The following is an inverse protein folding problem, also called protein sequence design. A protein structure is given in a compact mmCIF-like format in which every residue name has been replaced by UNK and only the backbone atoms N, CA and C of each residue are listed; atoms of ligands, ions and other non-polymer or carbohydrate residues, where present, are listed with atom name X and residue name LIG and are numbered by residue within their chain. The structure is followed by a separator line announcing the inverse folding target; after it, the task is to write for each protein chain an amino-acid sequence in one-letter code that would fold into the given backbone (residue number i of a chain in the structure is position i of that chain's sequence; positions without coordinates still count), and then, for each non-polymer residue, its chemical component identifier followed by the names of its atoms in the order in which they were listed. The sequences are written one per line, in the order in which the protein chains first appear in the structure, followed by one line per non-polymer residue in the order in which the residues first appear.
data_IF_177465084529
#
_entry.id   IF_177465084529
#
_cell.length_a   1.000
_cell.length_b   1.000
_cell.length_c   1.000
_cell.angle_alpha   90.00
_cell.angle_beta   90.00
_cell.angle_gamma   90.00
#
_symmetry.space_group_name_H-M   'P 1'
#
loop_
_entity.id
_entity.type
_entity.pdbx_description
1 polymer ?
#
# COMPACT_ATOMS: atom_id res chain seq x y z
N UNK A 1 -44.19 17.69 -57.67
CA UNK A 1 -42.49 18.12 -57.79
C UNK A 1 -41.96 18.31 -56.79
N UNK A 2 -40.58 17.24 -56.41
CA UNK A 2 -40.46 16.11 -56.85
C UNK A 2 -39.66 15.74 -55.52
N UNK A 3 -40.05 14.65 -54.78
CA UNK A 3 -39.47 13.14 -54.97
C UNK A 3 -38.15 13.30 -53.73
N UNK A 4 -37.89 11.85 -53.25
CA UNK A 4 -36.98 11.52 -52.89
C UNK A 4 -37.10 10.94 -50.54
N UNK A 5 -38.02 9.80 -50.88
CA UNK A 5 -37.03 8.47 -50.45
C UNK A 5 -35.70 8.08 -50.41
N UNK A 6 -35.25 7.41 -48.74
CA UNK A 6 -34.45 6.28 -48.40
C UNK A 6 -34.45 5.94 -46.90
N UNK A 7 -35.54 4.80 -46.71
CA UNK A 7 -34.85 3.64 -46.37
C UNK A 7 -33.58 3.38 -45.71
N UNK A 8 -33.76 2.96 -44.46
CA UNK A 8 -32.92 1.48 -43.83
C UNK A 8 -31.31 1.36 -43.74
N UNK A 9 -30.96 0.83 -42.55
CA UNK A 9 -29.86 0.09 -42.45
C UNK A 9 -30.34 -0.82 -41.09
N UNK A 10 -30.49 -2.28 -41.20
CA UNK A 10 -30.26 -2.91 -40.66
C UNK A 10 -29.04 -3.61 -41.42
N UNK A 11 -28.19 -4.42 -39.70
CA UNK A 11 -27.34 -5.12 -40.03
C UNK A 11 -25.90 -5.03 -38.64
N UNK A 12 -26.33 -6.16 -37.66
CA UNK A 12 -25.34 -7.42 -37.75
C UNK A 12 -24.50 -7.81 -38.27
N UNK A 13 -23.43 -7.73 -36.79
CA UNK A 13 -22.67 -8.98 -36.60
C UNK A 13 -21.68 -8.99 -38.25
N UNK A 14 -20.56 -10.06 -37.54
CA UNK A 14 -20.12 -10.21 -36.16
C UNK A 14 -18.15 -10.74 -36.79
N UNK A 15 -17.57 -11.33 -35.17
CA UNK A 15 -16.04 -11.77 -35.52
C UNK A 15 -15.21 -11.09 -35.58
N UNK A 16 -13.51 -11.04 -34.96
CA UNK A 16 -13.36 -12.20 -34.02
C UNK A 16 -11.95 -11.81 -33.18
N UNK A 17 -12.13 -11.87 -31.99
CA UNK A 17 -11.30 -13.61 -31.97
C UNK A 17 -9.56 -12.81 -31.67
N UNK A 18 -8.81 -12.45 -31.41
CA UNK A 18 -8.32 -14.42 -29.72
C UNK A 18 -7.29 -13.75 -28.77
N UNK A 19 -7.53 -14.34 -27.81
CA UNK A 19 -6.50 -14.83 -26.30
C UNK A 19 -6.78 -13.29 -25.12
N UNK A 20 -6.51 -14.11 -24.51
CA UNK A 20 -6.93 -14.93 -23.44
C UNK A 20 -6.49 -14.77 -22.52
N UNK A 21 -7.52 -15.92 -21.27
CA UNK A 21 -7.54 -15.82 -19.85
C UNK A 21 -5.51 -16.14 -19.48
N UNK A 22 -4.90 -14.94 -18.85
CA UNK A 22 -4.19 -15.24 -18.26
C UNK A 22 -3.90 -15.97 -16.62
N UNK A 23 -4.25 -17.25 -16.53
CA UNK A 23 -3.76 -18.26 -15.41
C UNK A 23 -2.40 -17.95 -15.69
N UNK A 24 -1.75 -18.15 -14.06
CA UNK A 24 -0.81 -17.73 -13.38
C UNK A 24 -1.16 -19.15 -12.52
N UNK A 25 -1.26 -20.39 -13.47
CA UNK A 25 -0.64 -21.66 -12.51
C UNK A 25 0.36 -21.88 -12.21
N UNK A 26 1.22 -21.99 -11.01
CA UNK A 26 2.53 -22.53 -10.85
C UNK A 26 2.05 -23.93 -10.11
N UNK A 27 2.84 -24.98 -10.91
CA UNK A 27 2.56 -26.54 -10.65
C UNK A 27 4.19 -26.41 -11.01
N UNK A 28 4.81 -26.81 -9.84
CA UNK A 28 6.02 -27.97 -9.75
C UNK A 28 7.29 -27.92 -11.13
N UNK A 29 8.51 -28.05 -10.48
CA UNK A 29 8.80 -29.57 -10.45
C UNK A 29 10.41 -29.02 -10.17
N UNK A 30 11.05 -29.85 -8.97
CA UNK A 30 12.48 -30.44 -9.11
C UNK A 30 12.96 -29.88 -7.43
N UNK A 31 12.26 -30.68 -6.74
CA UNK A 31 12.84 -32.04 -6.41
C UNK A 31 14.47 -31.76 -5.99
N UNK A 32 14.63 -31.95 -4.60
CA UNK A 32 16.20 -32.73 -3.96
C UNK A 32 15.70 -33.17 -2.57
N UNK A 33 14.52 -34.06 -1.93
CA UNK A 33 14.56 -35.01 -1.13
C UNK A 33 14.89 -36.28 -1.48
N UNK A 34 16.02 -36.87 -1.57
CA UNK A 34 16.69 -37.80 -1.57
C UNK A 34 16.07 -38.60 -0.29
N UNK A 35 14.86 -38.39 0.56
CA UNK A 35 14.58 -39.67 1.50
C UNK A 35 15.12 -41.06 0.95
N UNK A 36 16.42 -41.54 1.25
CA UNK A 36 16.85 -42.55 1.02
C UNK A 36 15.88 -43.28 2.04
N UNK A 37 14.73 -44.04 1.55
CA UNK A 37 13.68 -44.90 1.93
C UNK A 37 14.75 -46.36 2.68
N UNK A 38 15.25 -46.29 4.00
CA UNK A 38 15.75 -46.86 4.47
C UNK A 38 14.63 -47.51 5.44
N UNK A 39 13.44 -48.09 4.97
CA UNK A 39 11.97 -48.79 5.01
C UNK A 39 12.53 -50.03 6.39
N UNK A 40 12.57 -49.60 7.65
CA UNK A 40 12.61 -50.44 9.03
C UNK A 40 11.06 -50.80 8.96
N UNK A 41 11.23 -52.08 8.24
CA UNK A 41 10.24 -52.74 8.11
C UNK A 41 10.39 -54.02 9.12
N UNK A 42 10.06 -53.43 10.39
CA UNK A 42 9.38 -54.20 11.43
C UNK A 42 8.56 -54.28 11.50
N UNK A 43 8.47 -56.15 10.96
CA UNK A 43 6.93 -56.54 10.90
C UNK A 43 6.90 -57.53 11.50
N UNK A 44 6.34 -58.52 12.59
CA UNK A 44 6.46 -59.70 13.42
C UNK A 44 6.54 -60.69 12.99
N UNK A 45 7.65 -61.76 13.31
CA UNK A 45 7.65 -63.25 12.94
C UNK A 45 9.52 -63.53 12.36
N UNK A 46 9.63 -64.37 13.34
CA UNK A 46 10.61 -65.48 13.29
C UNK A 46 12.03 -65.36 13.28
N UNK A 47 11.96 -65.66 14.86
CA UNK A 47 13.82 -65.61 15.55
C UNK A 47 14.46 -66.05 14.99
N UNK A 48 14.47 -66.69 13.73
CA UNK A 48 15.49 -67.87 12.77
C UNK A 48 16.56 -66.86 11.93
N UNK A 49 15.70 -65.29 11.52
CA UNK A 49 16.83 -64.45 10.65
C UNK A 49 18.45 -63.76 11.69
N UNK A 50 17.90 -63.66 12.87
CA UNK A 50 18.75 -62.50 13.86
C UNK A 50 20.13 -63.65 14.30
N UNK A 51 19.76 -64.72 14.18
CA UNK A 51 20.72 -65.44 14.56
C UNK A 51 21.76 -65.62 13.09
N UNK A 52 21.61 -66.10 12.30
CA UNK A 52 21.96 -65.84 10.72
C UNK A 52 22.86 -64.18 10.67
N UNK A 53 21.88 -63.51 11.22
CA UNK A 53 22.38 -61.83 11.13
C UNK A 53 23.35 -61.15 11.82
N UNK A 54 23.41 -61.88 13.14
CA UNK A 54 24.54 -61.75 13.93
C UNK A 54 25.54 -62.82 14.06
N UNK A 55 25.62 -64.05 12.95
CA UNK A 55 26.80 -64.93 13.00
C UNK A 55 27.40 -64.03 11.20
N UNK A 56 26.67 -63.49 10.53
CA UNK A 56 27.54 -63.23 9.36
C UNK A 56 27.78 -62.13 10.26
N UNK A 57 27.26 -60.93 10.91
CA UNK A 57 28.23 -60.09 11.75
C UNK A 57 29.83 -60.38 12.43
N UNK A 58 29.07 -61.76 13.05
CA UNK A 58 30.45 -61.96 13.29
C UNK A 58 32.04 -62.64 12.67
N UNK A 59 31.30 -63.43 11.76
CA UNK A 59 32.13 -63.45 10.41
C UNK A 59 33.03 -62.35 9.72
N UNK A 60 31.67 -61.09 9.22
CA UNK A 60 32.68 -60.04 9.35
C UNK A 60 33.78 -59.61 10.11
N UNK A 61 33.23 -59.24 11.15
CA UNK A 61 34.26 -58.79 12.37
C UNK A 61 35.46 -59.22 12.19
N UNK A 62 35.10 -60.90 12.21
CA UNK A 62 36.77 -61.95 12.44
C UNK A 62 37.51 -61.43 11.35
N UNK A 63 36.55 -61.29 9.98
CA UNK A 63 37.73 -61.52 8.31
C UNK A 63 38.31 -59.97 8.33
N UNK A 64 37.47 -58.71 9.30
CA UNK A 64 37.84 -57.40 9.08
C UNK A 64 39.24 -57.49 9.78
N UNK A 65 39.21 -58.09 11.38
CA UNK A 65 40.35 -57.98 12.25
C UNK A 65 41.11 -58.57 11.62
N UNK A 66 41.07 -60.16 10.74
CA UNK A 66 42.24 -60.52 10.37
C UNK A 66 42.79 -59.74 9.34
N UNK A 67 42.12 -59.27 8.13
CA UNK A 67 42.46 -58.11 7.20
C UNK A 67 43.17 -56.93 7.67
N UNK A 68 43.17 -56.69 8.81
CA UNK A 68 43.77 -55.11 9.39
C UNK A 68 45.32 -56.12 10.09
N UNK A 69 45.15 -57.26 10.60
CA UNK A 69 46.61 -57.85 10.93
C UNK A 69 47.51 -58.10 9.97
N UNK A 70 46.86 -58.52 8.74
CA UNK A 70 47.41 -58.87 7.29
C UNK A 70 48.21 -57.52 7.10
N UNK A 71 47.19 -56.62 7.02
CA UNK A 71 47.41 -55.35 6.52
C UNK A 71 48.98 -54.35 7.29
N UNK A 72 48.46 -54.85 8.94
CA UNK A 72 49.69 -54.30 9.53
C UNK A 72 50.85 -55.45 9.22
N UNK A 73 51.15 -56.66 9.01
CA UNK A 73 52.39 -57.65 8.51
C UNK A 73 52.81 -56.75 7.19
N UNK A 74 52.09 -56.52 6.31
CA UNK A 74 52.56 -55.55 5.24
C UNK A 74 53.39 -54.76 5.09
N UNK A 75 53.27 -54.03 6.50
CA UNK A 75 54.08 -52.58 6.76
C UNK A 75 52.79 -51.60 5.79
N UNK A 76 51.32 -52.14 5.69
CA UNK A 76 50.30 -51.09 5.49
C UNK A 76 49.74 -50.16 6.48
N UNK A 77 49.91 -49.25 6.68
CA UNK A 77 48.83 -48.20 8.21
C UNK A 77 47.54 -48.35 7.46
N UNK A 78 46.70 -48.60 8.33
CA UNK A 78 45.14 -48.29 8.15
C UNK A 78 44.99 -47.13 7.90
N UNK A 79 44.05 -47.14 6.77
CA UNK A 79 43.24 -45.57 6.70
C UNK A 79 43.28 -44.83 7.47
N UNK A 80 44.02 -43.78 8.09
CA UNK A 80 43.65 -42.89 8.90
C UNK A 80 42.50 -42.05 8.94
N UNK A 81 41.89 -42.23 10.24
CA UNK A 81 40.68 -40.95 10.24
C UNK A 81 40.04 -40.20 9.56
N UNK A 82 40.07 -40.16 7.75
CA UNK A 82 39.93 -38.48 7.36
C UNK A 82 38.83 -38.07 7.82
N UNK A 83 37.82 -38.94 8.45
CA UNK A 83 36.27 -38.65 8.74
C UNK A 83 36.50 -37.49 10.02
N UNK A 84 37.27 -37.98 10.59
CA UNK A 84 37.10 -36.86 12.27
C UNK A 84 37.92 -34.81 12.18
N UNK A 85 38.83 -34.91 10.87
CA UNK A 85 39.32 -33.91 10.84
C UNK A 85 37.73 -33.03 9.95
N UNK A 86 37.31 -33.26 9.46
CA UNK A 86 35.98 -32.53 8.40
C UNK A 86 34.81 -32.42 9.10
N UNK A 87 34.97 -33.48 9.62
CA UNK A 87 33.75 -33.40 10.81
C UNK A 87 33.54 -32.16 11.96
N UNK A 88 34.51 -32.05 12.47
CA UNK A 88 35.05 -30.82 13.37
C UNK A 88 35.46 -29.63 12.82
N UNK A 89 35.83 -29.31 11.46
CA UNK A 89 35.83 -28.14 10.85
C UNK A 89 34.50 -27.83 10.37
N UNK A 90 33.59 -28.84 10.24
CA UNK A 90 32.58 -28.41 9.55
C UNK A 90 31.32 -28.15 11.15
N UNK A 91 31.67 -29.16 12.23
CA UNK A 91 31.44 -29.03 13.58
C UNK A 91 31.41 -27.12 14.74
N UNK A 92 32.82 -26.63 13.55
CA UNK A 92 33.36 -25.47 14.28
C UNK A 92 32.93 -24.55 13.97
N UNK A 93 32.47 -24.86 12.07
CA UNK A 93 31.73 -23.38 11.26
C UNK A 93 30.32 -23.24 11.17
N UNK A 94 29.48 -24.76 11.74
CA UNK A 94 28.52 -24.49 12.46
C UNK A 94 27.85 -23.94 13.19
N UNK A 95 28.64 -24.46 14.78
CA UNK A 95 28.40 -23.47 15.63
C UNK A 95 29.25 -21.84 15.42
N UNK A 96 30.01 -21.86 15.02
CA UNK A 96 30.25 -20.28 14.51
C UNK A 96 28.85 -19.37 14.03
N UNK A 97 28.81 -19.94 12.35
CA UNK A 97 27.48 -19.37 12.01
C UNK A 97 26.07 -19.44 12.86
N UNK A 98 25.91 -20.55 13.92
CA UNK A 98 25.00 -20.04 14.61
C UNK A 98 25.26 -19.58 15.62
N UNK A 99 26.34 -18.82 16.06
CA UNK A 99 26.49 -18.16 17.22
C UNK A 99 26.09 -16.49 16.71
N UNK A 100 26.77 -16.04 15.38
CA UNK A 100 26.10 -14.76 13.83
C UNK A 100 24.94 -15.04 13.74
N UNK A 101 23.91 -16.18 13.77
CA UNK A 101 22.25 -15.98 13.43
C UNK A 101 22.03 -15.84 14.85
N UNK A 102 22.06 -16.01 16.10
CA UNK A 102 21.83 -15.87 17.31
C UNK A 102 21.56 -14.18 17.85
N UNK A 103 23.28 -13.57 17.22
CA UNK A 103 23.49 -12.12 17.57
C UNK A 103 23.07 -11.27 16.92
N UNK A 104 22.45 -11.73 15.39
CA UNK A 104 21.49 -11.37 14.42
C UNK A 104 20.27 -11.21 14.98
N UNK A 105 19.66 -12.42 15.66
CA UNK A 105 18.26 -12.63 15.99
C UNK A 105 18.05 -11.08 17.15
N UNK A 106 19.09 -11.01 17.98
CA UNK A 106 19.30 -10.17 19.34
C UNK A 106 18.94 -8.90 18.68
N UNK A 107 19.57 -8.61 17.41
CA UNK A 107 19.71 -6.66 16.88
C UNK A 107 18.50 -7.13 16.00
N UNK A 108 18.04 -7.82 15.65
CA UNK A 108 16.69 -7.52 14.76
C UNK A 108 15.52 -7.71 15.69
N UNK A 109 15.39 -8.00 16.96
CA UNK A 109 14.63 -8.13 17.60
C UNK A 109 14.42 -6.89 19.12
N UNK A 110 15.76 -6.11 19.03
CA UNK A 110 15.76 -4.56 19.18
C UNK A 110 15.82 -3.36 18.28
N UNK A 111 16.34 -3.74 17.26
CA UNK A 111 15.86 -2.81 15.89
C UNK A 111 13.84 -2.82 15.58
N UNK A 112 13.48 -3.92 15.66
CA UNK A 112 12.21 -4.14 15.81
C UNK A 112 11.05 -3.15 16.95
N UNK A 113 11.62 -3.10 18.08
CA UNK A 113 11.49 -2.80 19.26
C UNK A 113 11.30 -1.34 19.26
N UNK A 114 12.65 -0.85 18.49
CA UNK A 114 13.00 0.95 18.05
C UNK A 114 12.12 1.08 17.15
N UNK A 115 11.65 0.54 16.23
CA UNK A 115 10.91 0.87 15.04
C UNK A 115 9.49 0.59 15.37
N UNK A 116 8.84 -0.21 16.10
CA UNK A 116 7.85 0.10 17.01
C UNK A 116 7.49 1.31 17.93
N UNK A 117 8.28 1.89 18.60
CA UNK A 117 8.19 2.90 19.41
C UNK A 117 8.10 3.72 18.67
N UNK A 118 9.22 4.34 17.58
CA UNK A 118 9.03 5.29 16.76
C UNK A 118 7.60 5.67 16.02
N UNK A 119 6.89 3.99 15.75
CA UNK A 119 5.83 4.62 15.29
C UNK A 119 4.42 4.94 16.23
N UNK A 120 4.68 4.39 17.58
CA UNK A 120 3.56 5.05 18.11
C UNK A 120 4.20 6.26 19.09
N UNK A 121 5.34 6.42 18.59
CA UNK A 121 5.66 8.43 19.09
C UNK A 121 5.40 8.99 17.80
N UNK A 122 5.26 8.58 16.43
CA UNK A 122 4.59 9.20 15.62
C UNK A 122 3.23 9.35 15.49
N UNK A 123 2.08 7.97 15.70
CA UNK A 123 1.19 7.59 16.02
C UNK A 123 0.99 9.32 17.33
N UNK A 124 1.03 8.61 17.87
CA UNK A 124 1.02 9.64 19.72
C UNK A 124 0.82 11.23 18.87
N UNK A 125 2.11 11.77 18.50
CA UNK A 125 2.28 13.11 18.09
C UNK A 125 1.53 13.37 17.21
N UNK A 126 0.51 12.46 15.77
CA UNK A 126 -0.34 13.14 15.06
C UNK A 126 -1.85 12.83 15.73
N UNK A 127 -1.82 11.86 16.67
CA UNK A 127 -3.28 11.94 17.27
C UNK A 127 -3.18 13.43 18.47
N UNK A 128 -2.19 13.70 19.37
CA UNK A 128 -1.79 15.15 20.03
C UNK A 128 -1.85 16.23 18.28
N UNK A 129 -1.59 16.22 17.54
CA UNK A 129 -1.67 17.68 16.76
C UNK A 129 -3.35 17.47 15.80
N UNK A 130 -4.06 16.14 16.38
CA UNK A 130 -5.30 16.26 15.93
C UNK A 130 -6.49 16.74 16.89
N UNK A 131 -6.08 16.18 18.30
CA UNK A 131 -6.74 16.55 19.46
C UNK A 131 -6.39 18.39 19.66
N UNK A 132 -5.35 19.20 20.02
CA UNK A 132 -5.13 20.27 19.53
C UNK A 132 -6.12 20.97 19.26
N UNK A 133 -5.92 20.48 17.70
CA UNK A 133 -7.29 21.39 16.34
C UNK A 133 -8.38 21.29 17.57
N UNK A 134 -9.03 21.21 18.76
CA UNK A 134 -10.49 21.02 19.07
C UNK A 134 -10.53 21.88 20.08
N UNK A 135 -9.67 22.71 20.35
CA UNK A 135 -9.45 23.46 21.53
C UNK A 135 -8.19 24.80 21.29
N UNK A 136 -8.80 25.50 21.07
CA UNK A 136 -7.36 26.98 20.72
C UNK A 136 -7.34 26.83 19.29
N UNK A 137 -8.08 28.04 18.69
CA UNK A 137 -8.21 28.82 17.60
C UNK A 137 -6.80 29.56 17.71
N UNK A 138 -5.91 29.73 17.57
CA UNK A 138 -5.07 30.00 16.84
C UNK A 138 -4.86 30.22 15.46
N UNK A 139 -5.61 30.41 15.01
CA UNK A 139 -5.72 30.65 13.70
C UNK A 139 -4.41 31.08 13.35
N UNK A 140 -3.54 29.86 12.75
CA UNK A 140 -1.99 30.26 11.47
C UNK A 140 -3.03 30.68 10.41
N UNK A 141 -3.36 32.01 10.56
CA UNK A 141 -3.50 32.97 9.49
C UNK A 141 -3.04 32.54 8.26
N UNK A 142 -2.83 31.95 7.40
CA UNK A 142 -2.17 31.45 6.75
C UNK A 142 -2.86 32.34 5.42
N UNK A 143 -1.92 33.16 4.73
CA UNK A 143 -2.28 34.33 3.44
C UNK A 143 -2.44 33.37 2.28
N UNK A 144 -2.18 31.85 2.34
CA UNK A 144 -2.22 31.13 0.91
C UNK A 144 -4.18 30.97 0.70
N UNK A 145 -4.16 31.28 -0.75
CA UNK A 145 -5.44 31.08 -1.57
C UNK A 145 -5.38 30.01 -0.87
N UNK A 146 -6.88 29.48 -1.14
CA UNK A 146 -7.96 28.13 -0.59
C UNK A 146 -8.42 28.13 -2.10
N UNK A 147 -8.51 26.98 -2.52
CA UNK A 147 -8.93 26.70 -3.90
C UNK A 147 -9.88 25.05 -4.01
N UNK A 148 -9.89 24.52 -2.85
CA UNK A 148 -10.44 23.42 -2.31
C UNK A 148 -11.53 22.70 -1.73
N UNK A 149 -11.36 23.69 -0.56
CA UNK A 149 -12.49 23.61 0.34
C UNK A 149 -12.22 25.13 0.74
N UNK A 150 -13.69 26.17 1.49
CA UNK A 150 -13.56 27.13 2.11
C UNK A 150 -14.22 26.95 3.71
N UNK A 151 -13.27 27.71 4.30
CA UNK A 151 -13.85 27.67 5.50
C UNK A 151 -13.67 29.47 6.09
N UNK A 152 -14.42 29.71 7.47
CA UNK A 152 -14.11 30.96 7.73
C UNK A 152 -12.34 31.12 8.72
N UNK A 153 -11.63 32.18 7.86
CA UNK A 153 -10.25 32.49 7.98
C UNK A 153 -9.65 32.15 6.81
N UNK A 154 -10.42 31.51 5.99
CA UNK A 154 -9.66 31.53 4.61
C UNK A 154 -9.51 32.59 3.63
N UNK A 155 -8.70 32.55 3.10
CA UNK A 155 -8.22 33.55 1.82
C UNK A 155 -8.79 32.87 0.90
N UNK A 156 -9.76 33.32 -0.01
CA UNK A 156 -10.28 33.47 -1.21
C UNK A 156 -10.09 33.94 -2.24
N UNK A 157 -9.79 33.53 -3.40
CA UNK A 157 -10.17 34.54 -4.46
C UNK A 157 -11.43 34.41 -5.43
N UNK A 158 -11.93 35.41 -5.66
CA UNK A 158 -12.89 36.00 -6.09
C UNK A 158 -12.93 36.39 -7.31
N UNK A 159 -13.77 35.57 -8.66
CA UNK A 159 -13.28 36.35 -10.28
C UNK A 159 -14.60 37.02 -10.55
N UNK A 160 -14.78 37.82 -11.53
CA UNK A 160 -16.12 38.35 -12.29
C UNK A 160 -16.21 36.92 -12.97
N UNK A 161 -17.58 36.54 -12.84
CA UNK A 161 -18.44 36.04 -13.46
C UNK A 161 -19.20 36.67 -14.43
N UNK A 162 -19.10 37.04 -15.54
CA UNK A 162 -20.16 37.91 -16.80
C UNK A 162 -20.86 38.60 -16.51
N UNK A 163 -21.92 39.08 -17.12
CA UNK A 163 -23.09 40.08 -16.64
C UNK A 163 -23.88 39.35 -15.94
N UNK A 164 -24.35 40.03 -14.72
CA UNK A 164 -25.18 39.13 -13.52
C UNK A 164 -26.69 40.39 -13.68
N UNK A 165 -27.96 39.48 -13.28
CA UNK A 165 -28.95 40.35 -13.29
C UNK A 165 -28.65 41.63 -12.74
N UNK A 166 -29.48 42.97 -13.96
CA UNK A 166 -29.56 44.20 -13.48
C UNK A 166 -28.23 44.79 -13.73
N UNK A 167 -27.05 44.46 -14.34
CA UNK A 167 -25.79 44.92 -14.87
C UNK A 167 -24.44 45.30 -13.40
N UNK A 168 -25.14 44.36 -12.46
CA UNK A 168 -23.92 43.86 -11.17
C UNK A 168 -23.11 42.72 -12.06
N UNK A 169 -21.45 42.80 -11.22
CA UNK A 169 -20.82 41.96 -11.82
C UNK A 169 -21.02 40.62 -10.83
N UNK A 170 -21.33 39.86 -11.18
CA UNK A 170 -21.31 38.58 -10.38
C UNK A 170 -20.11 38.27 -9.84
N UNK A 171 -19.39 37.39 -8.90
CA UNK A 171 -17.97 36.98 -8.31
C UNK A 171 -18.41 35.93 -7.77
N UNK A 172 -17.35 34.96 -8.55
CA UNK A 172 -17.80 33.85 -7.80
C UNK A 172 -16.00 33.16 -7.36
N UNK A 173 -16.16 32.40 -6.44
CA UNK A 173 -14.87 32.05 -5.70
C UNK A 173 -14.12 30.76 -7.01
N UNK A 174 -12.57 30.97 -6.80
CA UNK A 174 -11.97 30.02 -7.46
C UNK A 174 -11.80 28.98 -6.80
N UNK A 175 -11.84 28.01 -7.53
CA UNK A 175 -12.43 26.42 -7.15
C UNK A 175 -12.26 25.38 -7.37
N UNK A 176 -11.48 24.38 -7.26
CA UNK A 176 -10.89 23.81 -8.62
C UNK A 176 -12.60 22.27 -8.76
N UNK A 177 -13.11 22.29 -8.31
CA UNK A 177 -14.29 21.53 -8.14
C UNK A 177 -15.65 22.29 -8.49
N UNK A 178 -15.33 23.65 -8.70
CA UNK A 178 -16.89 24.60 -9.29
C UNK A 178 -17.90 24.62 -7.80
N UNK A 179 -17.45 24.32 -6.47
CA UNK A 179 -19.05 24.44 -5.86
C UNK A 179 -19.97 25.90 -6.08
N UNK A 180 -20.84 26.60 -6.45
CA UNK A 180 -21.09 27.70 -6.71
C UNK A 180 -21.33 28.65 -5.21
N UNK A 181 -19.86 29.06 -4.99
CA UNK A 181 -19.64 30.34 -4.50
C UNK A 181 -19.28 31.50 -4.34
N UNK A 182 -20.20 32.28 -4.25
CA UNK A 182 -20.75 33.54 -4.88
C UNK A 182 -20.27 34.74 -3.40
N UNK A 183 -19.34 35.60 -3.95
CA UNK A 183 -19.32 37.11 -3.09
C UNK A 183 -20.67 37.80 -3.07
N UNK A 184 -20.63 37.92 -1.71
CA UNK A 184 -21.84 38.82 -1.08
C UNK A 184 -21.69 40.49 -2.07
N UNK A 185 -22.64 40.93 -2.68
CA UNK A 185 -22.91 42.39 -3.45
C UNK A 185 -22.19 43.37 -2.53
N UNK A 186 -22.47 42.94 -0.96
CA UNK A 186 -22.00 43.74 -0.07
C UNK A 186 -21.01 44.41 0.24
N UNK A 187 -19.71 42.88 0.25
CA UNK A 187 -18.14 43.33 0.19
C UNK A 187 -17.70 44.07 -0.73
N UNK A 188 -18.48 44.22 -2.07
CA UNK A 188 -16.96 45.11 -2.79
C UNK A 188 -17.81 46.69 -3.32
N UNK A 189 -17.13 47.31 -3.70
CA UNK A 189 -17.43 48.83 -4.39
C UNK A 189 -16.78 48.34 -5.70
N UNK A 190 -17.64 48.91 -6.48
CA UNK A 190 -17.22 49.40 -7.77
C UNK A 190 -17.03 47.96 -8.65
N UNK A 191 -16.25 48.21 -9.74
CA UNK A 191 -16.41 47.22 -10.65
C UNK A 191 -14.88 46.28 -10.39
N UNK A 192 -14.21 45.85 -9.33
CA UNK A 192 -13.13 45.24 -9.77
C UNK A 192 -12.32 44.23 -10.53
N UNK A 193 -11.33 44.14 -11.06
CA UNK A 193 -11.32 42.41 -12.07
C UNK A 193 -11.23 41.34 -10.82
N UNK A 194 -10.55 41.44 -10.09
CA UNK A 194 -10.73 40.27 -9.35
C UNK A 194 -10.85 40.99 -7.80
N UNK A 195 -10.97 40.18 -6.96
CA UNK A 195 -11.38 40.63 -5.45
C UNK A 195 -10.53 39.47 -4.61
N UNK A 196 -9.46 39.56 -3.94
CA UNK A 196 -9.04 39.20 -2.65
C UNK A 196 -9.53 39.31 -1.39
N UNK A 197 -9.84 38.40 -0.73
CA UNK A 197 -10.35 38.58 1.05
C UNK A 197 -10.68 37.13 1.79
N UNK A 198 -10.68 37.32 3.13
CA UNK A 198 -10.48 36.73 4.18
C UNK A 198 -12.26 36.41 4.44
N UNK A 199 -12.31 35.09 4.36
CA UNK A 199 -14.00 34.76 4.53
C UNK A 199 -14.58 35.07 5.80
N UNK A 200 -15.22 35.65 6.51
CA UNK A 200 -15.60 36.09 7.42
C UNK A 200 -17.31 35.21 7.81
N UNK A 201 -17.96 34.76 7.30
CA UNK A 201 -19.10 34.47 7.17
C UNK A 201 -19.42 33.39 5.81
N UNK A 202 -20.19 32.54 6.08
CA UNK A 202 -20.97 31.87 4.62
C UNK A 202 -22.19 31.28 5.35
N UNK A 203 -23.06 31.68 3.96
CA UNK A 203 -24.37 31.07 3.86
C UNK A 203 -24.75 30.04 3.20
N UNK A 204 -25.66 29.38 3.31
CA UNK A 204 -25.78 28.00 2.30
C UNK A 204 -27.42 28.47 1.59
N UNK A 205 -27.52 28.28 0.65
CA UNK A 205 -28.78 28.13 -0.41
C UNK A 205 -29.11 27.48 -0.91
N UNK A 206 -30.36 27.05 -1.33
CA UNK A 206 -30.86 26.13 -2.19
C UNK A 206 -31.38 27.01 -3.58
N UNK A 207 -31.10 27.02 -4.59
CA UNK A 207 -31.72 27.52 -5.92
C UNK A 207 -33.30 27.11 -6.19
N UNK A 208 -34.57 28.17 -6.07
CA UNK A 208 -35.37 28.37 -6.24
C UNK A 208 -35.83 28.27 -7.71
N UNK A 209 -36.83 28.22 -8.38
CA UNK A 209 -37.12 28.18 -10.00
C UNK A 209 -36.65 29.45 -10.60
N UNK A 210 -36.18 29.17 -11.97
CA UNK A 210 -35.76 30.22 -12.84
C UNK A 210 -35.77 31.32 -12.58
N UNK A 211 -35.40 32.48 -12.36
CA UNK A 211 -35.42 34.13 -12.48
C UNK A 211 -36.53 34.05 -11.12
N UNK A 212 -36.56 33.42 -10.13
CA UNK A 212 -37.04 33.73 -8.97
C UNK A 212 -35.83 34.98 -8.34
N UNK A 213 -36.33 35.29 -7.24
CA UNK A 213 -35.10 36.16 -6.11
C UNK A 213 -34.08 35.28 -5.70
N UNK A 214 -34.86 34.02 -5.19
CA UNK A 214 -33.91 33.12 -4.57
C UNK A 214 -33.40 32.42 -5.36
N UNK A 215 -32.80 32.81 -6.76
CA UNK A 215 -32.17 32.07 -7.51
C UNK A 215 -31.35 33.06 -8.49
N UNK A 216 -30.56 34.56 -8.11
CA UNK A 216 -29.90 35.49 -8.83
C UNK A 216 -29.26 35.00 -9.82
N UNK A 217 -28.47 33.50 -10.01
CA UNK A 217 -27.30 33.49 -10.71
C UNK A 217 -27.70 32.45 -11.55
N UNK A 218 -28.74 32.23 -11.51
CA UNK A 218 -29.46 31.36 -12.66
C UNK A 218 -29.05 29.68 -12.65
N UNK A 219 -28.92 29.30 -11.79
CA UNK A 219 -28.86 27.75 -11.14
C UNK A 219 -30.13 27.09 -11.59
N UNK A 220 -29.61 26.04 -11.73
CA UNK A 220 -31.00 24.85 -11.93
C UNK A 220 -31.68 24.90 -10.50
N UNK A 221 -32.83 24.33 -10.66
CA UNK A 221 -33.42 24.61 -9.14
C UNK A 221 -33.25 23.07 -8.44
N UNK A 222 -33.15 24.36 -7.56
CA UNK A 222 -32.72 22.83 -5.84
C UNK A 222 -30.82 22.64 -6.05
N UNK A 223 -30.52 22.87 -6.80
CA UNK A 223 -28.69 23.09 -6.88
C UNK A 223 -28.15 24.24 -5.91
N UNK A 224 -27.68 23.51 -5.10
CA UNK A 224 -26.91 24.54 -3.48
C UNK A 224 -25.83 25.32 -4.16
N UNK A 225 -26.08 26.50 -3.56
CA UNK A 225 -24.74 27.64 -3.51
C UNK A 225 -24.73 27.65 -2.06
N UNK A 226 -23.51 28.80 -2.19
CA UNK A 226 -22.81 29.55 -1.12
C UNK A 226 -23.20 30.86 -1.57
N UNK A 227 -23.24 32.23 -0.26
CA UNK A 227 -22.94 33.28 -0.24
C UNK A 227 -21.57 33.27 0.63
N UNK A 228 -21.29 33.99 -0.17
CA UNK A 228 -19.36 34.22 1.15
C UNK A 228 -19.60 36.13 1.47
N UNK A 229 -19.08 36.50 2.93
CA UNK A 229 -18.76 37.26 3.23
C UNK A 229 -17.36 37.32 3.68
N UNK A 230 -16.42 38.12 2.63
CA UNK A 230 -15.26 38.69 2.95
C UNK A 230 -14.93 40.10 3.33
N UNK A 231 -14.26 39.77 3.73
CA UNK A 231 -12.91 41.33 4.37
C UNK A 231 -12.11 41.35 2.94
N UNK A 232 -12.04 42.37 2.21
CA UNK A 232 -11.20 42.97 1.19
C UNK A 232 -9.79 42.96 1.62
N UNK A 233 -9.04 42.42 1.73
CA UNK A 233 -7.13 42.21 1.54
C UNK A 233 -6.66 43.45 0.58
N UNK A 234 -6.87 44.54 0.53
CA UNK A 234 -6.16 46.06 -0.31
C UNK A 234 -4.99 45.64 -0.14
N UNK A 235 -3.83 45.57 -1.28
CA UNK A 235 -2.77 45.92 -1.35
C UNK A 235 -2.57 47.52 -1.44
N UNK A 236 -2.17 47.70 -0.36
CA UNK A 236 -1.77 49.20 -0.24
C UNK A 236 -1.10 49.69 -1.42
#
# INVERSE_FOLDING_TARGET
MDLGSTMGRVGNDPRGSIIGPSFIVSVDDNSGHDDVIMRTVCHEGSDARREDSNAECATLLYENATLRQALERAGGKPPLLYVNDKTKQISMDVAEKNAKISSMEVELANMKLELEKARRDTQQSRQSQKNSATTQTEVNQCDKISHTSFQVGDVGLFMPTGRGKGGKRIYLAFHSGCPHRYLSSDCITGSPDFVLGRIVYQEEFTAGALESDSNPFGLHVGTKYWVLTVETMKRG
#
